data_IF_272372290448
#
_entry.id   IF_272372290448
#
_cell.length_a   1.000
_cell.length_b   1.000
_cell.length_c   1.000
_cell.angle_alpha   90.00
_cell.angle_beta   90.00
_cell.angle_gamma   90.00
#
_symmetry.space_group_name_H-M   'P 1'
#
loop_
_entity.id
_entity.type
_entity.pdbx_description
1 polymer ?
#
# COMPACT_ATOMS: atom_id res chain seq x y z
N UNK A 1 -0.57 -13.29 -5.67
CA UNK A 1 0.22 -12.56 -4.70
C UNK A 1 0.07 -12.68 -3.34
N UNK A 2 0.84 -11.74 -2.20
CA UNK A 2 0.42 -11.43 -1.13
C UNK A 2 -0.59 -11.00 -0.56
N UNK A 3 -1.17 -10.99 0.33
CA UNK A 3 -1.82 -9.62 1.06
C UNK A 3 -1.30 -8.82 1.90
N UNK A 4 -1.67 -7.56 1.44
CA UNK A 4 -1.14 -6.06 2.09
C UNK A 4 -2.52 -5.51 3.13
N UNK A 5 -1.53 -4.86 4.60
CA UNK A 5 -2.21 -4.03 5.16
C UNK A 5 -1.92 -2.55 3.96
N UNK A 6 -3.05 -1.99 3.19
CA UNK A 6 -3.25 -0.63 2.97
C UNK A 6 -2.96 1.04 3.90
N UNK A 7 -1.96 1.76 3.62
CA UNK A 7 -2.21 2.69 4.75
C UNK A 7 -1.96 3.95 3.56
N UNK A 8 -2.99 5.06 3.85
CA UNK A 8 -2.93 6.64 2.77
C UNK A 8 -2.41 7.18 3.33
N UNK A 9 -1.64 8.14 2.93
CA UNK A 9 -0.86 9.26 3.38
C UNK A 9 -2.16 10.42 3.77
N UNK A 10 -2.39 11.28 5.10
CA UNK A 10 -3.03 12.11 5.23
C UNK A 10 -2.71 13.20 4.23
N UNK A 11 -3.44 13.79 3.52
CA UNK A 11 -2.90 15.60 2.66
C UNK A 11 -2.78 15.28 0.83
N UNK A 12 -2.06 14.09 0.89
CA UNK A 12 -1.57 13.44 -0.38
C UNK A 12 -2.21 12.51 -0.57
N UNK A 13 -4.03 12.23 -1.42
CA UNK A 13 -4.95 11.45 -1.16
C UNK A 13 -4.48 10.09 -1.59
N UNK A 14 -3.57 10.21 -3.05
CA UNK A 14 -3.04 9.20 -4.18
C UNK A 14 -2.12 8.61 -3.29
N UNK A 15 -1.10 8.99 -2.16
CA UNK A 15 -0.14 8.29 -1.74
C UNK A 15 0.10 7.23 -0.90
N UNK A 16 -0.02 5.77 -1.19
CA UNK A 16 -0.23 4.83 -0.52
C UNK A 16 1.26 4.03 -0.15
N UNK A 17 0.87 3.26 0.89
CA UNK A 17 1.88 2.50 1.55
C UNK A 17 1.11 0.89 1.94
N UNK A 18 1.89 0.00 1.18
CA UNK A 18 1.33 -1.18 0.87
C UNK A 18 2.39 -2.20 1.96
N UNK A 19 2.35 -2.85 2.92
CA UNK A 19 2.27 -3.79 3.75
C UNK A 19 2.17 -5.22 3.95
N UNK A 20 3.00 -5.65 4.09
CA UNK A 20 2.50 -7.52 3.84
C UNK A 20 1.93 -7.76 5.17
N UNK A 21 0.93 -8.62 5.02
CA UNK A 21 0.55 -8.43 6.79
C UNK A 21 1.35 -9.36 7.51
N UNK A 22 2.00 -10.18 7.20
CA UNK A 22 3.20 -10.78 7.78
C UNK A 22 4.65 -10.41 8.23
N UNK A 23 3.90 -8.66 8.37
CA UNK A 23 5.34 -7.70 8.13
C UNK A 23 4.96 -7.12 9.24
N UNK A 24 5.59 -6.57 10.35
CA UNK A 24 5.45 -5.28 11.03
C UNK A 24 5.44 -3.75 10.57
N UNK A 25 4.27 -3.13 10.85
CA UNK A 25 4.54 -1.77 9.96
C UNK A 25 5.65 -0.98 9.97
N UNK A 26 6.12 -0.40 9.40
CA UNK A 26 6.93 0.46 9.69
C UNK A 26 6.79 2.21 10.43
N UNK A 27 7.31 2.27 10.99
CA UNK A 27 7.24 3.16 12.55
C UNK A 27 7.00 4.74 11.89
N UNK A 28 6.94 4.83 10.40
CA UNK A 28 6.91 6.37 9.66
C UNK A 28 5.69 6.07 9.11
N UNK A 29 4.67 4.96 9.16
CA UNK A 29 3.40 4.90 9.04
C UNK A 29 2.64 5.05 10.24
N UNK A 30 2.99 3.75 10.70
CA UNK A 30 2.30 4.08 12.56
C UNK A 30 2.43 5.61 12.83
N UNK A 31 2.69 6.59 12.24
CA UNK A 31 2.39 8.27 13.05
C UNK A 31 1.06 7.97 12.67
N UNK A 32 0.69 9.89 13.23
CA UNK A 32 -0.38 10.60 13.00
C UNK A 32 -0.26 11.06 11.54
N UNK A 33 0.21 10.89 10.35
CA UNK A 33 0.59 11.35 8.47
C UNK A 33 -0.08 10.24 8.04
N UNK A 34 -0.14 8.84 8.61
CA UNK A 34 -1.63 8.22 7.53
C UNK A 34 -2.30 7.53 7.90
N UNK A 35 -3.29 6.98 7.37
CA UNK A 35 -4.76 6.32 8.15
C UNK A 35 -4.70 5.05 7.80
N UNK A 36 -4.84 3.69 8.33
CA UNK A 36 -5.46 2.51 7.66
C UNK A 36 -6.47 2.70 6.62
N UNK A 37 -5.90 2.37 5.27
CA UNK A 37 -7.39 2.96 4.03
C UNK A 37 -7.78 0.86 3.47
N UNK A 38 -7.30 0.26 4.25
CA UNK A 38 -7.82 -1.16 3.96
C UNK A 38 -6.77 -2.32 3.56
N UNK A 39 -7.18 -3.28 3.11
CA UNK A 39 -6.11 -4.51 2.79
C UNK A 39 -6.54 -4.61 1.22
N UNK A 40 -5.84 -5.35 0.61
CA UNK A 40 -5.37 -5.39 -0.89
C UNK A 40 -5.28 -7.63 -0.28
N UNK A 41 -6.05 -7.95 -0.89
CA UNK A 41 -6.03 -9.63 -0.88
C UNK A 41 -5.41 -10.13 -1.95
N UNK A 42 -4.59 -11.30 -1.63
CA UNK A 42 -4.00 -11.55 -2.74
C UNK A 42 -5.08 -12.53 -3.93
N UNK A 43 -6.07 -12.82 -3.59
CA UNK A 43 -7.20 -13.05 -4.26
C UNK A 43 -7.22 -12.28 -5.05
N UNK A 44 -7.80 -11.18 -4.78
CA UNK A 44 -8.69 -10.06 -5.54
C UNK A 44 -7.49 -9.47 -6.36
N UNK A 45 -8.32 -8.76 -7.16
CA UNK A 45 -7.70 -7.83 -8.17
C UNK A 45 -7.13 -6.41 -8.03
N UNK A 46 -5.70 -6.42 -7.74
CA UNK A 46 -5.09 -5.44 -7.18
C UNK A 46 -5.85 -4.00 -7.72
N UNK A 47 -5.57 -2.48 -6.57
CA UNK A 47 -6.27 -1.33 -6.94
C UNK A 47 -5.40 -0.60 -8.17
N UNK A 48 -6.13 -0.17 -8.90
CA UNK A 48 -5.36 0.92 -9.68
C UNK A 48 -4.24 1.36 -9.69
N UNK A 49 -3.16 1.67 -10.25
CA UNK A 49 -1.58 2.18 -9.41
C UNK A 49 -0.87 1.25 -8.75
N UNK A 50 -1.70 -0.27 -8.45
CA UNK A 50 -0.62 -0.91 -7.78
C UNK A 50 -0.15 -2.08 -8.65
N UNK A 51 1.28 -2.26 -8.72
CA UNK A 51 1.85 -3.27 -9.06
C UNK A 51 2.53 -4.18 -8.47
N UNK A 52 2.00 -5.69 -9.03
CA UNK A 52 2.58 -6.58 -8.00
C UNK A 52 3.99 -7.09 -8.45
N UNK A 53 4.55 -7.00 -9.46
CA UNK A 53 6.35 -7.07 -9.67
C UNK A 53 6.71 -5.94 -8.84
N UNK A 54 6.21 -4.84 -8.92
CA UNK A 54 7.00 -3.94 -7.47
C UNK A 54 6.85 -3.96 -6.01
N UNK A 55 5.86 -4.29 -6.19
CA UNK A 55 5.66 -5.07 -4.75
C UNK A 55 6.14 -5.91 -4.01
N UNK A 56 6.56 -6.98 -5.26
CA UNK A 56 6.94 -8.35 -4.75
C UNK A 56 8.70 -7.61 -4.08
N UNK A 57 9.18 -6.87 -5.49
CA UNK A 57 10.73 -6.46 -5.04
C UNK A 57 11.07 -5.04 -4.14
N UNK A 58 10.09 -4.03 -3.71
CA UNK A 58 10.25 -3.10 -2.87
C UNK A 58 9.90 -3.96 -1.48
N UNK A 59 9.10 -4.90 -0.93
CA UNK A 59 9.09 -5.48 -0.02
C UNK A 59 10.41 -6.74 0.14
N UNK A 60 10.61 -7.42 -0.64
CA UNK A 60 11.89 -7.95 -0.11
C UNK A 60 13.11 -7.45 -0.07
N UNK A 61 12.72 -5.59 -0.18
CA UNK A 61 14.14 -5.01 -0.08
C UNK A 61 13.99 -4.02 1.20
N UNK A 62 13.02 -3.60 1.06
CA UNK A 62 12.25 -2.24 2.28
C UNK A 62 11.14 -3.32 3.40
N UNK A 63 10.90 -4.17 3.25
CA UNK A 63 9.65 -4.50 4.04
C UNK A 63 8.06 -4.02 3.72
N UNK A 64 8.48 -3.26 2.65
CA UNK A 64 6.80 -2.37 2.21
C UNK A 64 6.97 -2.13 1.21
N UNK A 65 6.15 -1.47 0.15
CA UNK A 65 6.25 -1.15 -0.78
C UNK A 65 5.47 0.77 -1.16
N UNK A 66 5.32 1.93 -1.57
CA UNK A 66 4.91 2.94 -1.91
C UNK A 66 4.24 2.74 -3.28
N UNK A 67 3.22 3.27 -3.22
CA UNK A 67 2.67 3.95 -4.55
C UNK A 67 2.10 4.59 -4.77
N UNK A 68 1.57 5.52 -5.88
CA UNK A 68 0.42 6.30 -6.00
C UNK A 68 -1.17 5.09 -6.24
N UNK A 69 -1.75 5.71 -5.38
CA UNK A 69 -3.35 5.05 -6.16
C UNK A 69 -4.07 5.83 -6.96
N UNK A 70 -4.17 5.16 -8.05
CA UNK A 70 -4.85 5.70 -8.97
C UNK A 70 -6.45 5.93 -8.95
N UNK A 71 -7.01 7.45 -8.82
CA UNK A 71 -8.22 7.54 -8.18
C UNK A 71 -9.24 6.80 -9.46
N UNK A 72 -10.32 6.25 -9.27
CA UNK A 72 -11.28 6.06 -10.14
C UNK A 72 -12.40 7.22 -10.33
N UNK A 73 -12.13 7.82 -9.38
CA UNK A 73 -12.76 9.12 -9.70
C UNK A 73 -12.64 10.28 -10.58
N UNK A 74 -12.00 10.40 -11.37
CA UNK A 74 -11.15 11.29 -12.34
C UNK A 74 -12.65 11.13 -13.52
N UNK A 75 -13.72 11.25 -13.19
CA UNK A 75 -14.82 11.97 -14.50
C UNK A 75 -15.99 12.53 -14.14
#
# INVERSE_FOLDING_TARGET
MRSYNVFRRKGEEALCCAVPESHAVPRFVGGRRWTFGGKIDAQAAPPPGFDDRAAATAVRFNGFYLFQALDEKAS
#
